data_IF_974783416454
#
_entry.id   IF_974783416454
#
_cell.length_a   1.000
_cell.length_b   1.000
_cell.length_c   1.000
_cell.angle_alpha   90.00
_cell.angle_beta   90.00
_cell.angle_gamma   90.00
#
_symmetry.space_group_name_H-M   'P 1'
#
loop_
_entity.id
_entity.type
_entity.pdbx_description
1 polymer ?
#
# COMPACT_ATOMS: atom_id res chain seq x y z
N UNK A 1 -0.03 9.00 -39.57
CA UNK A 1 0.13 7.96 -38.29
C UNK A 1 0.59 6.45 -38.73
N UNK A 2 1.88 6.37 -39.35
CA UNK A 2 2.20 4.85 -39.62
C UNK A 2 1.56 3.71 -38.85
N UNK A 3 1.24 2.91 -39.12
CA UNK A 3 0.31 1.59 -38.80
C UNK A 3 1.95 0.55 -37.93
N UNK A 4 2.09 0.62 -36.85
CA UNK A 4 3.13 -0.55 -36.37
C UNK A 4 3.01 -1.68 -36.86
N UNK A 5 3.81 -2.34 -36.93
CA UNK A 5 4.46 -3.92 -38.00
C UNK A 5 3.70 -4.78 -36.76
N UNK A 6 3.13 -4.76 -35.34
CA UNK A 6 2.85 -5.87 -34.47
C UNK A 6 1.62 -4.76 -33.86
N UNK A 7 0.29 -6.26 -33.81
CA UNK A 7 -1.17 -5.69 -33.25
C UNK A 7 -1.35 -6.56 -32.31
N UNK A 8 -1.99 -6.43 -31.29
CA UNK A 8 -2.67 -6.78 -30.17
C UNK A 8 -3.78 -7.23 -30.13
N UNK A 9 -4.32 -8.92 -30.42
CA UNK A 9 -5.76 -8.73 -30.43
C UNK A 9 -6.17 -9.20 -28.55
N UNK A 10 -7.32 -8.49 -28.30
CA UNK A 10 -7.81 -8.47 -27.19
C UNK A 10 -9.11 -8.99 -27.02
N UNK A 11 -9.02 -10.15 -26.02
CA UNK A 11 -10.89 -10.57 -25.75
C UNK A 11 -11.49 -9.68 -24.69
N UNK A 12 -12.44 -8.74 -25.28
CA UNK A 12 -13.65 -8.40 -24.34
C UNK A 12 -14.87 -8.75 -24.45
N UNK A 13 -15.05 -9.53 -22.94
CA UNK A 13 -16.36 -9.65 -22.62
C UNK A 13 -17.17 -8.67 -21.78
N UNK A 14 -18.35 -8.71 -22.51
CA UNK A 14 -19.79 -7.64 -21.75
C UNK A 14 -20.25 -8.68 -20.71
N UNK A 15 -20.30 -8.49 -19.54
CA UNK A 15 -20.00 -9.29 -18.33
C UNK A 15 -22.16 -9.37 -18.10
N UNK A 16 -22.64 -8.73 -18.25
CA UNK A 16 -23.82 -8.81 -18.21
C UNK A 16 -24.56 -9.65 -19.22
N UNK A 17 -23.94 -10.21 -20.26
CA UNK A 17 -24.86 -11.52 -21.13
C UNK A 17 -23.46 -11.78 -21.58
N UNK A 18 -22.43 -12.01 -21.57
CA UNK A 18 -21.00 -13.11 -21.98
C UNK A 18 -21.20 -13.13 -23.38
N UNK A 19 -20.83 -12.12 -23.91
CA UNK A 19 -20.93 -11.52 -25.42
C UNK A 19 -19.58 -11.18 -25.21
N UNK A 20 -18.57 -12.12 -25.74
CA UNK A 20 -17.10 -11.87 -26.64
C UNK A 20 -16.83 -11.24 -27.71
N UNK A 21 -16.50 -10.15 -27.98
CA UNK A 21 -15.69 -9.49 -29.03
C UNK A 21 -14.25 -9.41 -28.80
N UNK A 22 -13.60 -9.50 -30.15
CA UNK A 22 -11.84 -9.19 -29.94
C UNK A 22 -11.89 -7.92 -30.71
N UNK A 23 -10.90 -7.03 -30.16
CA UNK A 23 -10.57 -5.79 -30.23
C UNK A 23 -9.07 -6.07 -31.03
N UNK A 24 -8.35 -5.54 -32.01
CA UNK A 24 -7.08 -5.29 -32.53
C UNK A 24 -6.71 -4.16 -32.25
N UNK A 25 -5.85 -3.78 -31.72
CA UNK A 25 -5.01 -2.88 -31.27
C UNK A 25 -3.44 -2.47 -31.53
N UNK A 26 -2.99 -1.61 -31.89
CA UNK A 26 -1.63 -1.67 -31.98
C UNK A 26 -0.75 -1.24 -31.08
N UNK A 27 -1.38 -0.67 -30.10
CA UNK A 27 -0.64 -0.74 -28.37
C UNK A 27 -2.13 -0.92 -27.55
N UNK A 28 -1.75 -1.46 -25.74
CA UNK A 28 -2.97 -1.71 -24.92
C UNK A 28 -2.35 -0.73 -23.97
N UNK A 29 -3.10 -0.09 -23.03
CA UNK A 29 -2.72 0.35 -21.76
C UNK A 29 -3.33 -0.30 -20.80
N UNK A 30 -2.86 -0.56 -20.02
CA UNK A 30 -2.92 -1.00 -18.88
C UNK A 30 -3.22 -0.22 -17.57
N UNK A 31 -4.18 0.91 -17.76
CA UNK A 31 -4.91 1.71 -16.19
C UNK A 31 -5.48 1.40 -14.62
N UNK A 32 -5.13 -0.08 -14.71
CA UNK A 32 -5.39 -0.71 -13.66
C UNK A 32 -5.02 -0.29 -12.44
N UNK A 33 -4.79 0.57 -12.41
CA UNK A 33 -4.57 1.26 -10.75
C UNK A 33 -3.20 1.02 -10.17
N UNK A 34 -3.22 0.84 -8.39
CA UNK A 34 -2.13 0.34 -7.94
C UNK A 34 -2.45 -0.71 -7.37
N UNK A 35 -1.19 -1.76 -6.81
CA UNK A 35 -1.31 -2.60 -5.55
C UNK A 35 -0.68 -2.34 -4.55
N UNK A 36 -1.51 -2.19 -2.87
CA UNK A 36 -1.10 -1.87 -1.41
C UNK A 36 0.29 -2.49 -1.92
N UNK A 37 1.70 -2.34 -0.90
CA UNK A 37 2.92 -2.72 -1.42
C UNK A 37 2.85 -3.28 0.22
N UNK A 38 3.27 -4.82 -0.37
CA UNK A 38 3.22 -6.03 1.25
C UNK A 38 4.84 -4.96 1.93
N UNK A 39 4.33 -4.70 2.75
CA UNK A 39 5.06 -4.19 4.22
C UNK A 39 6.16 -4.85 4.91
N UNK A 40 5.94 -6.25 4.93
CA UNK A 40 6.55 -7.05 5.30
C UNK A 40 7.65 -7.45 4.51
N UNK A 41 7.49 -7.52 3.60
CA UNK A 41 8.62 -7.55 2.59
C UNK A 41 9.55 -6.42 2.22
N UNK A 42 9.04 -5.45 2.55
CA UNK A 42 10.29 -4.36 2.83
C UNK A 42 10.52 -4.60 3.74
N UNK A 43 10.20 -4.78 5.54
CA UNK A 43 10.67 -5.17 6.88
C UNK A 43 11.81 -6.09 6.76
N UNK A 44 11.72 -7.31 5.38
CA UNK A 44 12.63 -8.39 5.67
C UNK A 44 11.99 -9.34 6.63
N UNK A 45 13.47 -10.02 7.13
CA UNK A 45 13.52 -10.51 9.18
C UNK A 45 13.18 -9.62 9.62
N UNK A 46 13.08 -8.60 9.85
CA UNK A 46 12.43 -7.84 10.93
C UNK A 46 10.92 -7.68 11.20
N UNK A 47 10.50 -8.23 10.47
CA UNK A 47 8.99 -8.32 10.13
C UNK A 47 8.56 -9.62 10.75
N UNK A 48 9.35 -10.47 11.29
CA UNK A 48 9.40 -11.32 12.14
C UNK A 48 8.37 -10.66 13.69
N UNK A 49 9.56 -9.73 13.97
CA UNK A 49 9.17 -8.99 15.33
C UNK A 49 8.24 -7.82 15.28
N UNK A 50 7.53 -7.90 14.27
CA UNK A 50 6.20 -7.32 14.38
C UNK A 50 5.00 -8.17 14.05
N UNK A 51 3.89 -8.00 15.43
CA UNK A 51 2.78 -8.79 15.76
C UNK A 51 1.95 -8.15 14.39
N UNK A 52 0.87 -9.14 13.79
CA UNK A 52 0.09 -9.11 12.92
C UNK A 52 -1.57 -8.93 13.44
N UNK A 53 -2.80 -8.77 12.68
CA UNK A 53 -3.90 -8.88 13.21
C UNK A 53 -4.34 -9.88 12.23
N UNK A 54 -5.80 -9.93 12.67
CA UNK A 54 -6.28 -11.75 12.63
C UNK A 54 -6.55 -11.51 10.84
N UNK A 55 -5.96 -10.31 10.15
CA UNK A 55 -6.39 -10.09 8.54
C UNK A 55 -4.48 -10.83 7.86
N UNK A 56 -3.82 -10.79 8.78
CA UNK A 56 -2.32 -10.72 8.34
C UNK A 56 -2.07 -9.66 7.76
N UNK A 57 -2.64 -8.15 8.34
CA UNK A 57 -1.51 -6.99 8.17
C UNK A 57 -1.07 -6.99 9.66
N UNK A 58 0.09 -5.80 8.83
CA UNK A 58 1.00 -5.60 10.36
C UNK A 58 0.25 -4.96 11.17
N UNK A 59 0.17 -4.42 12.59
CA UNK A 59 -0.28 -4.03 13.86
C UNK A 59 0.41 -2.23 13.44
N UNK A 60 -0.45 -1.57 13.34
CA UNK A 60 -0.25 -0.02 13.35
C UNK A 60 -0.96 0.75 14.30
N UNK A 61 -0.35 1.87 15.61
CA UNK A 61 -0.86 2.21 16.34
C UNK A 61 -1.21 3.64 15.61
N UNK A 62 -2.40 4.32 15.89
CA UNK A 62 -2.50 5.70 15.83
C UNK A 62 -2.05 6.65 15.30
N UNK A 63 -0.64 6.30 16.11
CA UNK A 63 0.55 7.67 16.04
C UNK A 63 1.24 6.98 14.71
N UNK A 64 1.15 6.12 13.84
CA UNK A 64 1.51 5.72 12.86
C UNK A 64 2.97 4.54 13.05
N UNK A 65 3.10 4.36 14.22
CA UNK A 65 3.77 3.35 14.48
C UNK A 65 3.62 1.93 14.04
N UNK A 66 4.53 0.87 13.62
CA UNK A 66 4.25 -0.58 13.78
C UNK A 66 4.45 -0.72 15.49
N UNK A 67 3.68 -1.48 15.78
CA UNK A 67 4.06 -2.22 16.81
C UNK A 67 5.30 -3.79 16.59
N UNK A 68 5.81 -3.60 17.51
CA UNK A 68 6.80 -4.51 17.79
C UNK A 68 7.15 -5.14 18.95
N UNK A 69 7.50 -6.27 19.00
CA UNK A 69 8.43 -7.38 20.15
C UNK A 69 9.00 -6.49 21.63
N UNK A 70 8.85 -6.28 22.66
CA UNK A 70 9.47 -5.26 23.70
C UNK A 70 11.14 -5.16 23.49
N UNK A 71 11.59 -6.49 22.93
CA UNK A 71 13.19 -6.03 22.56
C UNK A 71 13.97 -5.00 21.51
N UNK A 72 12.46 -4.62 20.74
CA UNK A 72 12.77 -4.05 19.71
C UNK A 72 12.44 -2.31 19.96
N UNK A 73 13.70 -1.50 20.23
CA UNK A 73 13.50 -0.07 20.87
C UNK A 73 13.27 0.80 19.55
N UNK A 74 13.65 0.66 18.22
CA UNK A 74 13.90 1.63 17.08
C UNK A 74 11.82 1.36 16.85
N UNK A 75 12.24 2.70 15.99
CA UNK A 75 10.47 3.13 16.24
C UNK A 75 10.25 3.09 14.52
N UNK A 76 9.65 2.22 13.56
CA UNK A 76 9.41 1.78 12.50
C UNK A 76 7.56 2.62 12.75
N UNK A 77 8.06 3.24 11.24
CA UNK A 77 6.61 4.20 10.84
C UNK A 77 6.29 4.00 9.50
N UNK A 78 4.82 3.92 9.54
CA UNK A 78 4.23 3.83 7.99
C UNK A 78 3.67 4.84 7.68
N UNK A 79 3.80 5.49 6.36
CA UNK A 79 3.27 6.73 5.34
C UNK A 79 1.96 5.84 3.84
N UNK A 80 1.15 5.23 4.43
CA UNK A 80 0.76 4.19 3.25
C UNK A 80 0.50 3.04 3.62
N UNK A 81 0.02 2.46 2.88
CA UNK A 81 -0.41 1.01 3.28
C UNK A 81 -1.16 0.86 4.78
N UNK A 82 -1.67 1.34 4.97
CA UNK A 82 -2.56 1.43 6.51
C UNK A 82 -3.37 1.47 6.21
N UNK A 83 -4.30 1.25 5.37
CA UNK A 83 -5.61 1.22 4.69
C UNK A 83 -6.55 0.38 5.62
N UNK A 84 -6.08 -0.57 6.10
CA UNK A 84 -6.74 -1.25 7.20
C UNK A 84 -6.89 -0.65 8.58
N UNK A 85 -6.21 0.05 9.28
CA UNK A 85 -6.11 0.86 10.17
C UNK A 85 -6.38 2.35 10.63
N UNK A 86 -6.30 2.99 9.11
CA UNK A 86 -6.14 4.60 8.86
C UNK A 86 -7.49 4.95 7.93
N UNK A 87 -7.88 4.03 6.95
CA UNK A 87 -9.10 4.03 6.00
C UNK A 87 -8.20 4.82 4.59
N UNK A 88 -9.17 5.14 4.25
CA UNK A 88 -8.75 5.24 2.49
C UNK A 88 -8.03 6.59 2.38
N UNK A 89 -7.72 7.43 3.42
CA UNK A 89 -6.68 8.90 3.09
C UNK A 89 -5.32 8.30 3.47
N UNK A 90 -4.94 6.91 4.17
CA UNK A 90 -3.71 6.62 4.25
C UNK A 90 -2.78 6.52 3.04
N UNK A 91 -3.49 6.54 1.69
CA UNK A 91 -2.54 6.57 0.57
C UNK A 91 -2.45 7.61 -0.10
N UNK A 92 -3.61 8.51 0.37
CA UNK A 92 -4.01 9.95 -0.72
C UNK A 92 -3.06 11.37 0.45
N UNK A 93 -2.74 12.63 -0.12
CA UNK A 93 -2.32 13.47 -0.05
C UNK A 93 -3.04 14.48 1.54
N UNK A 94 -4.42 13.99 1.43
CA UNK A 94 -5.56 14.41 2.25
C UNK A 94 -5.30 14.86 3.92
N UNK A 95 -4.17 13.58 4.29
CA UNK A 95 -4.00 13.84 5.76
C UNK A 95 -2.79 14.04 5.99
N UNK A 96 -1.52 14.58 4.87
CA UNK A 96 -0.05 14.58 5.28
C UNK A 96 0.53 15.37 5.90
N UNK A 97 0.05 16.48 6.15
CA UNK A 97 0.46 17.52 7.17
C UNK A 97 0.33 17.10 8.70
N UNK A 98 -0.82 16.26 9.02
CA UNK A 98 -1.07 15.87 10.38
C UNK A 98 -1.10 14.43 10.70
N UNK A 99 -0.59 13.66 9.60
CA UNK A 99 0.27 12.66 9.91
C UNK A 99 1.85 12.58 10.19
N UNK A 100 2.20 13.63 9.28
CA UNK A 100 3.02 14.21 9.79
C UNK A 100 3.71 14.64 11.36
N UNK A 101 2.79 15.35 11.81
CA UNK A 101 2.74 15.93 13.07
C UNK A 101 2.83 15.07 14.38
N UNK A 102 1.52 13.49 13.59
CA UNK A 102 1.53 12.93 14.75
C UNK A 102 2.81 12.18 14.84
N UNK A 103 3.21 11.85 13.53
CA UNK A 103 4.95 10.35 13.45
C UNK A 103 6.20 11.62 14.34
N UNK A 104 5.89 12.91 14.23
CA UNK A 104 7.14 14.00 14.98
C UNK A 104 7.08 14.11 16.63
N UNK A 105 5.48 14.21 17.26
CA UNK A 105 4.97 13.97 18.16
C UNK A 105 5.27 12.66 18.69
N UNK A 106 5.22 11.04 18.11
CA UNK A 106 5.42 10.16 18.67
C UNK A 106 6.95 9.58 18.52
N UNK A 107 8.00 10.27 17.61
CA UNK A 107 9.25 10.33 17.62
C UNK A 107 9.54 11.03 18.74
N UNK A 108 9.15 12.27 19.26
CA UNK A 108 9.65 13.31 20.33
C UNK A 108 9.55 12.51 21.91
N UNK A 109 8.69 11.70 21.98
CA UNK A 109 8.00 11.13 22.91
C UNK A 109 8.77 10.05 23.28
N UNK A 110 9.51 8.96 22.19
CA UNK A 110 10.37 7.61 22.35
C UNK A 110 11.64 8.77 22.67
N UNK A 111 12.35 9.79 22.32
CA UNK A 111 13.44 10.11 23.13
C UNK A 111 13.66 10.63 24.68
N UNK A 112 11.87 10.84 25.22
CA UNK A 112 12.11 11.26 26.32
C UNK A 112 12.33 10.15 27.68
N UNK A 113 12.07 9.04 27.01
CA UNK A 113 11.93 7.22 27.60
C UNK A 113 13.52 6.44 27.52
N UNK A 114 14.41 7.31 26.57
CA UNK A 114 15.96 6.43 26.49
C UNK A 114 17.15 7.40 27.23
#
# INVERSE_FOLDING_TARGET
>A
MPRLRHAVDVAVEFLPTGERRTLRADVLVLATGYRPRDLSTLLGESAELCPRDDGDALRVGRDHRVETVPEVTAGTYLQGGTEHTHGLTSTLLSTTSVRAEEIHRSLLKGRTRA
#
